data_IF_605139026770
#
_entry.id   IF_605139026770
#
_cell.length_a   1.000
_cell.length_b   1.000
_cell.length_c   1.000
_cell.angle_alpha   90.00
_cell.angle_beta   90.00
_cell.angle_gamma   90.00
#
_symmetry.space_group_name_H-M   'P 1'
#
loop_
_entity.id
_entity.type
_entity.pdbx_description
1 polymer ?
#
# COMPACT_ATOMS: atom_id res chain seq x y z
N UNK A 1 -10.37 -11.36 -0.56
CA UNK A 1 -8.72 -11.00 -0.74
C UNK A 1 -8.79 -9.75 -2.15
N UNK A 2 -8.50 -10.16 -3.17
CA UNK A 2 -8.12 -8.60 -4.09
C UNK A 2 -9.59 -7.82 -3.62
N UNK A 3 -10.53 -9.34 -4.16
CA UNK A 3 -12.18 -7.86 -4.72
C UNK A 3 -12.46 -7.00 -3.70
N UNK A 4 -12.03 -7.43 -2.17
CA UNK A 4 -12.23 -6.58 -1.05
C UNK A 4 -11.39 -5.33 -0.87
N UNK A 5 -10.01 -5.53 -0.79
CA UNK A 5 -8.99 -4.71 -1.42
C UNK A 5 -9.62 -3.40 -2.69
N UNK A 6 -10.32 -3.79 -3.43
CA UNK A 6 -11.06 -3.34 -4.66
C UNK A 6 -12.29 -2.63 -3.91
N UNK A 7 -12.88 -2.65 -3.40
CA UNK A 7 -13.86 -2.35 -2.74
C UNK A 7 -13.87 -1.20 -1.74
N UNK A 8 -12.26 -1.31 -0.90
CA UNK A 8 -11.67 -1.06 -0.09
C UNK A 8 -11.32 1.04 -0.67
N UNK A 9 -10.61 0.47 -1.91
CA UNK A 9 -10.12 2.13 -2.49
C UNK A 9 -11.14 2.57 -2.90
N UNK A 10 -12.18 1.66 -3.64
CA UNK A 10 -13.53 2.79 -4.63
C UNK A 10 -14.46 3.34 -3.52
N UNK A 11 -14.86 2.81 -2.66
CA UNK A 11 -15.49 3.74 -1.20
C UNK A 11 -15.37 4.94 -1.04
N UNK A 12 -13.62 5.57 -0.49
CA UNK A 12 -13.69 6.49 -0.28
C UNK A 12 -13.51 7.57 -1.11
N UNK A 13 -13.99 8.98 -0.74
CA UNK A 13 -14.17 9.93 -1.85
C UNK A 13 -12.58 10.38 -1.96
N UNK A 14 -11.57 10.14 -0.94
CA UNK A 14 -10.09 10.92 -1.09
C UNK A 14 -9.36 9.73 -0.81
N UNK A 15 -8.23 10.03 -2.10
CA UNK A 15 -7.17 9.26 -2.33
C UNK A 15 -6.69 8.69 -1.41
N UNK A 16 -6.14 9.47 -0.39
CA UNK A 16 -5.08 9.20 0.91
C UNK A 16 -6.36 8.47 2.05
N UNK A 17 -7.59 8.68 1.66
CA UNK A 17 -8.62 7.55 2.48
C UNK A 17 -8.45 6.07 2.06
N UNK A 18 -8.64 5.93 0.66
CA UNK A 18 -8.54 4.97 -0.27
C UNK A 18 -7.33 4.00 -0.02
N UNK A 19 -6.34 4.95 0.11
CA UNK A 19 -4.95 4.02 0.38
C UNK A 19 -4.83 3.57 1.84
N UNK A 20 -4.82 4.33 3.10
CA UNK A 20 -5.37 3.84 4.63
C UNK A 20 -6.03 2.81 4.21
N UNK A 21 -7.53 3.49 3.66
CA UNK A 21 -8.60 1.56 3.47
C UNK A 21 -8.15 0.02 3.09
N UNK A 22 -6.90 0.79 2.00
CA UNK A 22 -6.13 -0.45 1.57
C UNK A 22 -5.70 -1.19 2.05
N UNK A 23 -4.44 -0.53 3.16
CA UNK A 23 -3.54 -1.26 3.87
C UNK A 23 -4.37 -1.93 4.83
N UNK A 24 -5.05 -1.32 5.29
CA UNK A 24 -6.18 -2.00 6.77
C UNK A 24 -6.72 -3.91 5.97
N UNK A 25 -7.06 -3.68 4.81
CA UNK A 25 -7.34 -4.16 3.74
C UNK A 25 -6.89 -5.66 3.49
N UNK A 26 -5.64 -4.91 3.35
CA UNK A 26 -4.56 -5.98 3.52
C UNK A 26 -4.47 -6.72 4.49
N UNK A 27 -3.95 -6.04 5.71
CA UNK A 27 -3.52 -7.09 6.72
C UNK A 27 -4.78 -7.87 6.66
N UNK A 28 -6.38 -7.35 6.45
CA UNK A 28 -7.33 -8.33 6.99
C UNK A 28 -7.63 -9.47 5.96
N UNK A 29 -7.44 -9.19 5.00
CA UNK A 29 -7.70 -10.36 4.04
C UNK A 29 -6.53 -11.33 2.94
N UNK A 30 -5.05 -10.95 3.54
CA UNK A 30 -3.78 -11.43 2.79
C UNK A 30 -3.22 -12.03 4.42
N UNK A 31 -3.01 -13.00 4.42
CA UNK A 31 -1.43 -13.55 5.47
C UNK A 31 -0.53 -12.60 5.69
N UNK A 32 -0.92 -11.40 6.52
CA UNK A 32 -0.04 -10.87 6.93
C UNK A 32 0.33 -9.77 7.97
N UNK A 33 1.12 -9.64 9.10
CA UNK A 33 1.18 -8.75 10.17
C UNK A 33 0.77 -7.41 10.18
N UNK A 34 1.26 -7.02 9.09
CA UNK A 34 1.18 -5.67 8.84
C UNK A 34 1.59 -5.38 6.85
N UNK A 35 0.94 -4.31 6.79
CA UNK A 35 1.39 -3.68 5.40
C UNK A 35 1.50 -2.36 5.51
N UNK A 36 1.92 -1.53 4.18
CA UNK A 36 2.44 -0.33 4.05
C UNK A 36 3.10 0.02 2.94
N UNK A 37 2.82 1.18 2.16
CA UNK A 37 2.92 1.75 1.35
C UNK A 37 4.27 2.41 1.31
N UNK A 38 5.27 2.49 0.17
CA UNK A 38 6.54 3.17 0.45
C UNK A 38 6.61 3.97 -0.82
N UNK A 39 6.74 5.34 -0.78
CA UNK A 39 6.03 6.15 -1.70
C UNK A 39 7.83 6.70 -2.16
N UNK A 40 8.33 6.74 -3.95
CA UNK A 40 9.64 7.12 -4.31
C UNK A 40 9.37 8.75 -4.84
N UNK A 41 10.42 8.91 -3.70
CA UNK A 41 10.86 10.36 -3.67
C UNK A 41 12.09 10.68 -3.49
N UNK A 42 12.29 11.52 -4.36
CA UNK A 42 13.86 11.64 -4.78
C UNK A 42 15.03 10.72 -4.59
N UNK A 43 14.71 9.47 -4.83
CA UNK A 43 15.52 8.42 -4.91
C UNK A 43 15.44 7.71 -3.50
N UNK A 44 14.51 8.25 -2.91
CA UNK A 44 14.88 7.71 -1.75
C UNK A 44 12.62 6.75 -1.72
N UNK A 45 12.71 6.05 -0.26
CA UNK A 45 11.46 5.50 -0.17
C UNK A 45 10.60 5.91 1.26
N UNK A 46 9.69 6.50 1.17
CA UNK A 46 9.11 7.46 1.94
C UNK A 46 7.93 6.45 2.61
N UNK A 47 7.87 5.93 3.57
CA UNK A 47 6.62 5.50 4.00
C UNK A 47 5.17 6.41 4.25
N UNK A 48 4.36 6.09 3.82
CA UNK A 48 3.12 6.56 3.45
C UNK A 48 2.18 6.32 4.76
N UNK A 49 0.89 5.35 3.91
CA UNK A 49 -0.43 4.59 4.75
C UNK A 49 0.32 3.66 5.17
N UNK A 50 0.15 2.81 6.46
CA UNK A 50 0.25 1.39 7.01
C UNK A 50 -0.51 1.40 8.08
N UNK A 51 -0.66 -0.28 8.22
CA UNK A 51 -1.61 -0.97 8.99
C UNK A 51 -0.75 -2.51 9.84
N UNK A 52 -1.14 -2.28 10.81
CA UNK A 52 -1.13 -4.00 11.60
C UNK A 52 0.47 -3.48 12.44
N UNK A 53 1.23 -4.43 12.62
CA UNK A 53 2.36 -4.85 13.45
C UNK A 53 3.26 -5.20 12.76
N UNK A 54 4.32 -4.56 12.87
CA UNK A 54 5.56 -4.84 11.71
C UNK A 54 6.87 -6.22 12.66
N UNK A 55 7.26 -6.67 11.43
CA UNK A 55 7.95 -8.12 11.60
C UNK A 55 8.75 -7.89 10.37
N UNK A 56 9.88 -7.07 10.56
CA UNK A 56 10.86 -6.79 9.31
C UNK A 56 11.30 -8.00 9.10
N UNK A 57 11.28 -9.39 9.97
CA UNK A 57 12.27 -10.58 9.24
C UNK A 57 11.65 -11.27 8.50
N UNK A 58 10.09 -10.92 8.66
CA UNK A 58 9.31 -11.55 7.20
C UNK A 58 9.14 -10.46 6.21
N UNK A 59 9.95 -9.61 5.94
CA UNK A 59 9.36 -8.89 4.66
C UNK A 59 9.54 -9.18 3.54
N UNK A 60 8.25 -8.83 2.19
CA UNK A 60 8.26 -8.92 1.21
C UNK A 60 7.75 -7.38 1.10
N UNK A 61 8.18 -7.21 -0.28
CA UNK A 61 8.53 -5.77 -1.48
C UNK A 61 8.08 -6.36 -2.67
N UNK A 62 6.96 -5.64 -3.27
CA UNK A 62 6.34 -5.25 -4.79
C UNK A 62 6.41 -3.92 -5.35
N UNK A 63 7.27 -4.04 -6.21
CA UNK A 63 6.66 -2.81 -6.98
C UNK A 63 5.68 -2.02 -7.34
N UNK A 64 5.60 -1.23 -6.79
CA UNK A 64 3.62 -0.58 -7.69
C UNK A 64 4.99 0.34 -8.90
N UNK A 65 4.12 -0.16 -10.13
CA UNK A 65 4.52 0.37 -11.37
C UNK A 65 3.52 1.01 -11.91
N UNK A 66 3.40 2.52 -12.42
CA UNK A 66 2.51 2.92 -13.02
C UNK A 66 3.61 3.68 -14.54
N UNK A 67 3.06 2.95 -15.48
CA UNK A 67 3.44 3.16 -16.93
C UNK A 67 4.64 3.13 -17.41
N UNK A 68 5.08 2.01 -16.94
CA UNK A 68 6.79 1.73 -16.39
C UNK A 68 7.92 1.95 -15.66
N UNK A 69 7.07 2.97 -15.29
CA UNK A 69 8.24 3.85 -13.78
C UNK A 69 7.39 3.38 -12.35
N UNK A 70 8.75 3.17 -11.68
CA UNK A 70 8.54 2.41 -10.10
C UNK A 70 8.01 3.88 -9.29
N UNK A 71 6.89 3.99 -8.97
CA UNK A 71 6.37 5.13 -8.12
C UNK A 71 5.98 5.03 -6.79
N UNK A 72 5.74 3.33 -6.52
CA UNK A 72 6.07 3.26 -4.67
C UNK A 72 6.28 1.64 -5.03
N UNK A 73 6.57 1.11 -3.96
CA UNK A 73 6.58 -0.38 -3.17
C UNK A 73 5.34 -0.82 -2.14
N UNK A 74 4.84 -1.99 -2.91
CA UNK A 74 3.70 -2.65 -1.57
C UNK A 74 4.55 -3.40 -0.77
N UNK A 75 4.40 -3.07 0.79
CA UNK A 75 5.40 -3.70 1.47
C UNK A 75 4.37 -4.52 2.18
N UNK A 76 4.82 -5.49 2.84
CA UNK A 76 3.70 -6.69 4.18
C UNK A 76 4.79 -7.44 4.67
N UNK A 77 4.61 -7.45 5.85
CA UNK A 77 5.26 -8.29 7.09
C UNK A 77 4.26 -9.52 7.09
N UNK A 78 4.60 -11.02 7.12
CA UNK A 78 3.71 -12.04 7.86
C UNK A 78 4.17 -13.41 6.48
N UNK A 79 3.81 -14.03 6.09
CA UNK A 79 3.47 -15.27 5.27
C UNK A 79 3.50 -14.63 4.01
N UNK A 80 2.35 -13.49 3.98
CA UNK A 80 1.87 -12.98 2.30
C UNK A 80 1.38 -14.37 1.62
N UNK A 81 0.73 -13.42 0.36
CA UNK A 81 0.67 -14.25 -0.82
C UNK A 81 1.37 -13.48 -1.64
N UNK A 82 2.79 -14.62 -2.23
CA UNK A 82 3.40 -13.87 -3.12
C UNK A 82 2.70 -13.85 -4.81
N UNK A 83 1.58 -14.50 -4.93
CA UNK A 83 0.78 -14.66 -6.47
C UNK A 83 -0.27 -13.62 -5.98
N UNK A 84 -0.72 -13.03 -5.46
CA UNK A 84 -1.52 -11.99 -5.01
C UNK A 84 -1.35 -10.39 -4.71
N UNK A 85 0.03 -10.41 -4.00
CA UNK A 85 0.71 -9.30 -3.88
C UNK A 85 0.70 -8.53 -5.00
N UNK A 86 1.35 -8.69 -6.72
CA UNK A 86 1.60 -7.60 -8.00
C UNK A 86 0.39 -7.66 -8.01
N UNK A 87 -0.54 -7.88 -8.18
CA UNK A 87 -2.29 -7.90 -8.42
C UNK A 87 -2.81 -6.33 -7.72
N UNK A 88 -2.17 -6.59 -6.25
CA UNK A 88 -2.64 -5.68 -5.22
C UNK A 88 -2.09 -4.22 -5.81
N UNK A 89 -0.64 -4.44 -5.99
CA UNK A 89 0.31 -3.48 -6.23
C UNK A 89 0.05 -2.87 -7.76
N UNK A 90 -0.58 -3.15 -8.82
CA UNK A 90 -1.10 -3.41 -9.94
C UNK A 90 -2.14 -1.74 -9.85
N UNK A 91 -3.36 -2.75 -9.05
CA UNK A 91 -4.59 -1.83 -8.71
C UNK A 91 -4.24 -0.41 -7.91
N UNK A 92 -3.69 -0.96 -7.13
CA UNK A 92 -2.92 0.75 -6.24
C UNK A 92 -2.43 1.78 -6.96
N UNK A 93 -1.70 1.32 -8.48
CA UNK A 93 -0.78 2.11 -9.15
C UNK A 93 -1.51 3.44 -9.38
N UNK A 94 -2.90 3.26 -9.54
CA UNK A 94 -3.24 5.06 -10.08
C UNK A 94 -3.86 5.82 -8.80
N UNK A 95 -3.94 5.48 -7.46
CA UNK A 95 -4.09 5.73 -6.54
C UNK A 95 -2.74 6.26 -5.85
N UNK A 96 -1.58 5.61 -6.06
CA UNK A 96 -0.32 5.79 -5.52
C UNK A 96 0.62 7.20 -6.33
N UNK A 97 -0.44 7.69 -7.35
CA UNK A 97 0.33 8.85 -8.39
C UNK A 97 -0.59 9.88 -7.54
N UNK A 98 -1.44 10.02 -7.16
CA UNK A 98 -2.67 10.91 -6.54
C UNK A 98 -2.34 11.31 -5.05
N UNK A 99 -2.46 10.40 -4.33
CA UNK A 99 -2.37 10.33 -2.62
C UNK A 99 -1.17 11.12 -2.55
N UNK A 100 -0.34 11.18 -3.23
CA UNK A 100 1.12 11.42 -3.13
C UNK A 100 1.46 13.42 -3.14
N UNK A 101 0.45 13.92 -4.12
CA UNK A 101 0.61 15.00 -4.26
C UNK A 101 -0.30 15.80 -3.53
N UNK A 102 -0.69 15.40 -2.02
CA UNK A 102 -1.76 16.01 -1.23
C UNK A 102 -0.57 17.31 0.08
N UNK A 103 0.63 17.65 -0.36
CA UNK A 103 0.90 19.04 -0.41
C UNK A 103 1.89 18.65 1.29
N UNK A 104 2.35 17.45 1.21
CA UNK A 104 3.50 17.46 2.15
C UNK A 104 3.60 16.99 3.31
N UNK A 105 2.16 16.52 3.61
CA UNK A 105 1.59 16.43 5.30
C UNK A 105 2.16 15.10 5.34
N UNK A 106 2.83 14.54 6.49
CA UNK A 106 3.54 13.20 6.81
C UNK A 106 1.94 11.97 6.96
N UNK A 107 2.11 11.26 6.90
CA UNK A 107 0.91 10.24 6.93
C UNK A 107 0.17 9.84 8.83
N UNK A 108 -0.49 10.24 8.87
CA UNK A 108 -0.58 9.64 10.41
C UNK A 108 -1.00 8.10 10.54
N UNK A 109 -0.45 7.51 11.27
CA UNK A 109 -0.55 5.83 11.29
C UNK A 109 -2.17 5.35 12.07
N UNK A 110 -2.94 4.67 11.01
CA UNK A 110 -4.09 4.38 12.28
C UNK A 110 -3.82 3.38 12.66
N UNK A 111 -4.66 3.47 14.14
CA UNK A 111 -4.60 2.34 15.33
C UNK A 111 -5.43 1.44 14.72
#
# INVERSE_FOLDING_TARGET
>A
MIDAIRTAVEEPLEVDDALRAAVVAIVEEVPATWAGILFAEEGELVLGPEAGSQDPATRVQVPVIYRGERIAELVVDGPGDPTVLPAIADLLAEYCLVGWDTGGIPWEAVE
#
